data_IF_431921908262
#
_entry.id   IF_431921908262
#
_cell.length_a   1.000
_cell.length_b   1.000
_cell.length_c   1.000
_cell.angle_alpha   90.00
_cell.angle_beta   90.00
_cell.angle_gamma   90.00
#
_symmetry.space_group_name_H-M   'P 1'
#
loop_
_entity.id
_entity.type
_entity.pdbx_description
1 polymer ?
#
# COMPACT_ATOMS: atom_id res chain seq x y z
N UNK A 1 -17.49 15.89 -19.91
CA UNK A 1 -16.31 14.62 -18.87
C UNK A 1 -17.55 14.80 -17.64
N UNK A 2 -17.59 13.51 -16.99
CA UNK A 2 -18.22 13.28 -15.67
C UNK A 2 -18.15 14.20 -14.77
N UNK A 3 -19.26 14.76 -14.08
CA UNK A 3 -18.56 15.50 -13.03
C UNK A 3 -17.90 14.76 -11.75
N UNK A 4 -16.72 15.23 -11.00
CA UNK A 4 -15.58 15.08 -10.38
C UNK A 4 -14.29 14.30 -10.91
N UNK A 5 -14.25 14.40 -12.18
CA UNK A 5 -13.23 13.80 -13.43
C UNK A 5 -12.52 14.96 -13.96
N UNK A 6 -11.07 15.20 -13.73
CA UNK A 6 -10.30 15.43 -14.40
C UNK A 6 -9.18 14.73 -15.81
N UNK A 7 -9.07 14.98 -16.87
CA UNK A 7 -8.19 14.77 -17.45
C UNK A 7 -8.57 13.25 -17.98
N UNK A 8 -7.49 12.13 -18.18
CA UNK A 8 -8.26 10.62 -18.47
C UNK A 8 -8.17 10.27 -17.39
N UNK A 9 -7.81 9.97 -16.63
CA UNK A 9 -7.89 8.87 -15.53
C UNK A 9 -8.03 9.31 -13.98
N UNK A 10 -8.05 10.52 -13.46
CA UNK A 10 -7.87 11.31 -11.98
C UNK A 10 -9.30 12.07 -11.68
N UNK A 11 -9.47 11.32 -10.52
CA UNK A 11 -10.93 11.32 -9.88
C UNK A 11 -10.61 12.93 -8.71
N UNK A 12 -11.06 14.03 -8.81
CA UNK A 12 -11.42 14.91 -7.87
C UNK A 12 -12.34 14.97 -7.03
N UNK A 13 -11.96 15.21 -5.42
CA UNK A 13 -12.85 14.97 -4.49
C UNK A 13 -13.51 16.51 -4.04
N UNK A 14 -14.17 17.06 -4.08
CA UNK A 14 -15.16 17.99 -3.91
C UNK A 14 -15.07 18.14 -2.56
N UNK A 15 -16.29 17.19 -1.78
CA UNK A 15 -16.22 17.03 -0.79
C UNK A 15 -14.78 16.15 0.78
N UNK A 16 -13.89 16.33 -0.59
CA UNK A 16 -12.63 15.84 0.65
C UNK A 16 -12.59 15.31 1.91
N UNK A 17 -12.87 13.80 1.65
CA UNK A 17 -12.75 12.69 2.48
C UNK A 17 -11.43 13.13 3.64
N UNK A 18 -11.75 13.14 5.04
CA UNK A 18 -11.02 12.73 6.01
C UNK A 18 -9.90 11.88 6.79
N UNK A 19 -9.47 11.87 6.75
CA UNK A 19 -8.78 10.50 7.67
C UNK A 19 -8.85 11.07 9.19
N UNK A 20 -9.76 10.01 9.85
CA UNK A 20 -10.57 10.11 10.96
C UNK A 20 -9.32 9.06 11.81
N UNK A 21 -8.80 8.24 11.66
CA UNK A 21 -7.83 7.37 12.25
C UNK A 21 -7.21 6.37 11.61
N UNK A 22 -5.35 6.18 12.20
CA UNK A 22 -4.83 4.98 11.88
C UNK A 22 -3.93 4.06 11.95
N UNK A 23 -4.10 3.27 11.61
CA UNK A 23 -2.94 2.14 12.70
C UNK A 23 -2.48 1.32 12.12
N UNK A 24 -1.08 0.93 12.78
CA UNK A 24 0.07 0.11 11.99
C UNK A 24 -0.05 -0.92 12.79
N UNK A 25 0.88 -2.28 12.57
CA UNK A 25 1.70 -3.47 13.15
C UNK A 25 2.40 -4.22 12.13
N UNK A 26 3.57 -4.38 12.99
CA UNK A 26 4.71 -4.89 12.11
C UNK A 26 5.55 -5.78 12.81
N UNK A 27 6.30 -6.88 12.00
CA UNK A 27 7.30 -8.07 12.36
C UNK A 27 8.19 -7.24 13.13
N UNK A 28 9.00 -8.07 13.68
CA UNK A 28 10.40 -7.82 14.42
C UNK A 28 11.67 -7.11 13.54
N UNK A 29 11.42 -7.49 12.28
CA UNK A 29 12.30 -7.05 11.31
C UNK A 29 12.08 -5.57 11.22
N UNK A 30 10.89 -5.28 10.64
CA UNK A 30 10.51 -3.97 10.40
C UNK A 30 10.71 -3.04 11.49
N UNK A 31 10.01 -3.48 12.72
CA UNK A 31 10.43 -2.50 13.97
C UNK A 31 12.15 -2.10 14.37
N UNK A 32 12.98 -3.00 14.02
CA UNK A 32 14.16 -2.95 13.65
C UNK A 32 14.75 -1.77 12.35
N UNK A 33 14.30 -1.48 11.49
CA UNK A 33 14.31 -0.69 10.72
C UNK A 33 14.03 0.80 10.88
N UNK A 34 14.39 1.67 10.70
CA UNK A 34 14.21 2.83 10.53
C UNK A 34 13.08 3.62 10.81
N UNK A 35 11.95 3.08 10.88
CA UNK A 35 10.48 3.58 10.89
C UNK A 35 10.26 3.12 12.35
N UNK A 36 10.79 2.02 12.89
CA UNK A 36 10.69 1.40 13.83
C UNK A 36 9.72 1.77 15.08
N UNK A 37 10.09 2.71 15.30
CA UNK A 37 9.40 3.79 16.42
C UNK A 37 8.10 3.98 16.07
N UNK A 38 7.45 4.37 15.13
CA UNK A 38 6.51 4.83 14.43
C UNK A 38 5.55 4.12 14.01
N UNK A 39 5.26 2.89 14.45
CA UNK A 39 4.35 1.75 14.37
C UNK A 39 3.73 1.79 15.53
N UNK A 40 2.08 1.27 15.53
CA UNK A 40 1.64 0.55 16.82
C UNK A 40 1.77 0.22 17.66
N UNK A 41 2.34 -1.29 16.96
CA UNK A 41 2.29 -2.86 17.48
C UNK A 41 3.27 -3.12 16.80
N UNK A 42 4.04 -3.62 17.85
CA UNK A 42 5.19 -4.83 16.95
C UNK A 42 5.04 -6.40 17.62
N UNK A 43 4.97 -7.04 16.89
CA UNK A 43 4.67 -8.60 16.75
C UNK A 43 6.00 -9.32 17.67
N UNK A 44 5.76 -10.12 18.69
CA UNK A 44 6.68 -10.61 19.38
C UNK A 44 7.93 -11.40 18.29
N UNK A 45 8.76 -11.57 19.08
CA UNK A 45 9.45 -12.70 17.68
C UNK A 45 9.45 -13.68 17.37
N UNK A 46 8.13 -14.58 17.66
CA UNK A 46 7.34 -15.19 17.23
C UNK A 46 6.45 -14.67 16.60
N UNK A 47 6.80 -14.89 15.05
CA UNK A 47 5.82 -13.87 14.21
C UNK A 47 4.00 -14.67 13.93
N UNK A 48 3.85 -15.97 15.02
CA UNK A 48 2.86 -16.75 14.79
C UNK A 48 2.37 -16.39 15.51
N UNK A 49 2.37 -15.02 16.52
CA UNK A 49 1.71 -14.14 17.35
C UNK A 49 0.63 -15.17 18.10
N UNK A 50 1.59 -16.24 18.81
CA UNK A 50 0.35 -17.60 19.66
C UNK A 50 -0.51 -18.15 18.65
N UNK A 51 -0.58 -17.64 17.47
CA UNK A 51 -1.80 -19.04 16.19
C UNK A 51 -1.13 -19.59 15.96
N UNK A 52 -2.11 -21.12 15.70
CA UNK A 52 -1.36 -22.12 15.56
C UNK A 52 -0.67 -21.91 13.64
N UNK A 53 -1.13 -20.85 12.96
CA UNK A 53 -0.30 -20.85 11.87
C UNK A 53 -0.12 -19.12 11.56
N UNK A 54 0.74 -19.06 10.51
CA UNK A 54 1.20 -17.50 9.95
C UNK A 54 -0.01 -17.03 9.72
N UNK A 55 -0.84 -18.17 8.69
CA UNK A 55 -1.98 -17.43 7.92
C UNK A 55 -3.13 -16.85 9.34
N UNK A 56 -2.98 -17.54 10.38
CA UNK A 56 -3.63 -16.82 11.36
C UNK A 56 -3.32 -15.84 12.10
N UNK A 57 -2.32 -15.82 12.22
CA UNK A 57 -0.89 -14.59 12.57
C UNK A 57 -1.59 -13.18 11.68
N UNK A 58 -1.54 -13.46 10.48
CA UNK A 58 -1.70 -12.17 9.60
C UNK A 58 -3.14 -12.32 9.44
N UNK A 59 -4.07 -12.80 9.54
CA UNK A 59 -5.95 -12.83 9.84
C UNK A 59 -5.60 -11.36 11.20
N UNK A 60 -4.54 -12.20 12.35
CA UNK A 60 -5.39 -11.47 13.72
C UNK A 60 -4.92 -9.87 13.47
N UNK A 61 -3.40 -10.31 12.56
CA UNK A 61 -2.93 -8.45 12.46
C UNK A 61 -3.95 -7.44 11.65
N UNK A 62 -4.17 -8.19 10.56
CA UNK A 62 -5.61 -7.24 9.99
C UNK A 62 -6.61 -7.05 11.07
N UNK A 63 -7.49 -8.04 11.11
CA UNK A 63 -8.47 -7.35 12.35
C UNK A 63 -7.77 -6.43 13.50
N UNK A 64 -6.69 -6.73 14.50
CA UNK A 64 -5.96 -5.45 14.87
C UNK A 64 -5.77 -4.10 14.58
N UNK A 65 -5.39 -4.14 13.55
CA UNK A 65 -5.08 -2.98 12.83
C UNK A 65 -6.23 -2.18 12.42
N UNK A 66 -7.47 -2.90 12.21
CA UNK A 66 -9.04 -2.12 11.85
C UNK A 66 -9.23 -1.78 13.39
N UNK A 67 -9.09 -2.63 14.50
CA UNK A 67 -9.63 -1.94 15.67
C UNK A 67 -9.38 -1.42 16.36
N UNK A 68 -7.54 -1.13 15.69
CA UNK A 68 -6.74 0.21 16.94
C UNK A 68 -7.23 1.50 15.71
N UNK A 69 -6.93 1.36 14.32
CA UNK A 69 -7.57 2.74 13.30
C UNK A 69 -8.88 3.14 13.84
N UNK A 70 -9.95 2.43 13.89
CA UNK A 70 -11.19 2.35 14.39
C UNK A 70 -10.92 3.22 15.97
N UNK A 71 -10.79 2.38 16.53
CA UNK A 71 -10.69 3.72 18.60
C UNK A 71 -10.23 4.49 18.33
N UNK A 72 -9.03 4.63 17.40
CA UNK A 72 -7.94 6.30 17.74
C UNK A 72 -9.11 7.12 16.27
N UNK A 73 -10.03 6.62 15.64
CA UNK A 73 -11.34 7.39 14.88
C UNK A 73 -12.35 7.59 16.26
N UNK A 74 -12.08 6.79 17.16
CA UNK A 74 -12.95 7.18 18.03
C UNK A 74 -14.60 6.31 17.97
N UNK A 75 -14.69 5.17 17.00
CA UNK A 75 -15.61 4.63 16.81
C UNK A 75 -15.51 2.89 16.97
N UNK A 76 -16.76 2.02 17.13
CA UNK A 76 -16.38 0.52 17.27
C UNK A 76 -16.26 0.57 15.56
N UNK A 77 -16.28 -1.47 15.61
CA UNK A 77 -15.74 -1.79 14.16
C UNK A 77 -17.34 -1.93 14.22
N UNK A 78 -18.37 -2.23 14.52
CA UNK A 78 -19.87 -2.11 14.26
C UNK A 78 -20.10 -0.54 13.35
N UNK A 79 -19.14 0.30 14.08
CA UNK A 79 -19.77 1.84 13.07
C UNK A 79 -19.58 1.71 11.85
N UNK A 80 -18.43 0.96 11.40
CA UNK A 80 -18.06 0.90 9.84
C UNK A 80 -18.95 0.96 8.87
N UNK A 81 -19.32 1.17 7.93
CA UNK A 81 -20.36 0.73 6.81
C UNK A 81 -19.88 0.28 6.46
N UNK A 82 -17.94 0.43 5.47
CA UNK A 82 -17.74 -0.52 4.59
C UNK A 82 -16.17 -0.88 5.04
N UNK A 83 -15.36 -1.99 5.50
CA UNK A 83 -14.52 -2.08 5.25
C UNK A 83 -13.96 -2.57 4.06
N UNK A 84 -13.18 -1.91 3.41
CA UNK A 84 -12.88 -2.50 2.19
C UNK A 84 -10.89 -2.47 2.15
N UNK A 85 -10.38 -3.75 1.66
CA UNK A 85 -9.46 -4.54 1.87
C UNK A 85 -9.09 -5.81 1.53
N UNK A 86 -7.31 -5.91 1.85
CA UNK A 86 -7.32 -7.58 1.22
C UNK A 86 -5.88 -7.66 1.93
N UNK A 87 -5.54 -8.69 0.93
CA UNK A 87 -4.41 -9.55 1.60
C UNK A 87 -3.16 -9.79 0.58
N UNK A 88 -2.52 -10.33 0.38
CA UNK A 88 -1.19 -10.92 -0.81
C UNK A 88 -1.88 -12.09 -1.09
N UNK A 89 -2.25 -12.75 0.10
CA UNK A 89 -2.95 -14.54 -0.27
C UNK A 89 -4.10 -15.08 -1.10
N UNK A 90 -3.86 -16.15 -1.77
CA UNK A 90 -4.54 -16.75 -2.88
C UNK A 90 -6.14 -16.35 -2.46
N UNK A 91 -7.17 -15.10 -2.90
CA UNK A 91 -8.19 -15.24 -2.17
C UNK A 91 -8.78 -14.63 -1.27
N UNK A 92 -7.30 -13.70 -1.10
CA UNK A 92 -7.22 -12.56 0.39
C UNK A 92 -8.06 -13.31 1.25
N UNK A 93 -7.47 -13.95 1.83
CA UNK A 93 -7.66 -15.27 3.21
C UNK A 93 -7.74 -14.33 4.09
N UNK A 94 -6.82 -13.54 4.29
CA UNK A 94 -6.30 -12.97 5.70
C UNK A 94 -7.40 -11.85 6.03
N UNK A 95 -7.52 -11.21 4.85
CA UNK A 95 -8.77 -10.38 5.13
C UNK A 95 -10.39 -10.66 5.38
N UNK A 96 -10.42 -12.02 4.24
CA UNK A 96 -11.74 -12.21 3.96
C UNK A 96 -12.03 -13.26 5.66
N UNK A 97 -10.98 -13.40 6.29
CA UNK A 97 -11.53 -14.75 7.47
C UNK A 97 -11.34 -13.67 8.82
N UNK A 98 -10.57 -12.35 8.29
CA UNK A 98 -10.55 -11.72 9.83
C UNK A 98 -12.24 -11.10 9.57
N UNK A 99 -12.34 -10.50 8.43
CA UNK A 99 -14.02 -9.77 8.48
C UNK A 99 -15.15 -10.17 9.14
N UNK A 100 -15.51 -11.49 9.62
CA UNK A 100 -16.50 -11.89 10.67
C UNK A 100 -15.96 -11.45 11.97
N UNK A 101 -14.83 -11.32 12.37
CA UNK A 101 -14.64 -11.28 13.53
C UNK A 101 -14.63 -9.54 14.17
N UNK A 102 -14.61 -8.50 12.71
CA UNK A 102 -14.56 -7.58 12.27
C UNK A 102 -16.12 -6.86 12.83
N UNK A 103 -17.03 -7.53 11.90
CA UNK A 103 -18.35 -7.62 12.22
C UNK A 103 -18.78 -6.26 11.18
N UNK A 104 -17.99 -5.28 10.34
CA UNK A 104 -18.48 -4.48 9.22
C UNK A 104 -18.85 -5.19 7.86
N UNK A 105 -19.36 -4.60 7.16
CA UNK A 105 -19.53 -4.85 5.73
C UNK A 105 -18.58 -4.78 5.01
N UNK A 106 -18.26 -5.83 4.42
CA UNK A 106 -16.92 -6.36 3.61
C UNK A 106 -17.24 -6.25 2.13
N UNK A 107 -16.51 -5.53 1.66
CA UNK A 107 -15.96 -5.26 0.03
C UNK A 107 -14.35 -5.87 -0.01
N UNK A 108 -14.24 -7.18 -0.59
CA UNK A 108 -12.97 -7.43 -0.93
C UNK A 108 -12.15 -7.21 -1.89
N UNK A 109 -10.73 -6.74 -2.06
CA UNK A 109 -10.23 -6.16 -2.88
C UNK A 109 -8.63 -6.80 -3.15
N UNK A 110 -8.37 -7.13 -4.24
CA UNK A 110 -7.06 -7.51 -4.77
C UNK A 110 -6.45 -6.75 -5.69
N UNK A 111 -5.65 -5.82 -5.76
CA UNK A 111 -4.70 -5.27 -6.72
C UNK A 111 -3.24 -5.98 -6.28
N UNK A 112 -3.06 -6.57 -5.69
CA UNK A 112 -1.93 -7.05 -5.10
C UNK A 112 -1.11 -5.82 -3.55
N UNK A 113 -0.11 -5.90 -4.40
CA UNK A 113 0.51 -4.87 -3.02
C UNK A 113 0.28 -3.44 -3.46
N UNK A 114 -1.21 -2.72 -4.71
CA UNK A 114 -1.64 -1.79 -5.04
C UNK A 114 -2.57 -1.71 -4.06
N UNK A 115 -2.99 -2.64 -3.12
CA UNK A 115 -4.51 -2.66 -2.39
C UNK A 115 -4.98 -1.27 -1.42
N UNK A 116 -4.04 -0.87 -0.72
CA UNK A 116 -3.66 0.33 -0.09
C UNK A 116 -3.85 1.47 -0.73
N UNK A 117 -3.75 1.79 -1.47
CA UNK A 117 -4.22 2.94 -2.84
C UNK A 117 -5.47 2.70 -3.50
N UNK A 118 -5.52 1.13 -3.74
CA UNK A 118 -6.99 0.91 -4.60
C UNK A 118 -8.19 1.11 -2.95
N UNK A 119 -8.10 0.87 -2.45
CA UNK A 119 -9.16 1.18 -0.98
C UNK A 119 -9.29 2.25 -0.61
N UNK A 120 -8.04 3.39 -0.34
CA UNK A 120 -8.15 4.36 -0.32
C UNK A 120 -9.24 4.94 -1.52
N UNK A 121 -8.76 4.58 -2.63
CA UNK A 121 -9.37 5.69 -4.02
C UNK A 121 -10.89 5.09 -3.92
N UNK A 122 -11.22 4.04 -3.92
CA UNK A 122 -12.38 3.87 -3.90
C UNK A 122 -13.21 3.41 -2.79
N UNK A 123 -12.74 4.06 -1.14
CA UNK A 123 -13.57 4.76 -0.33
C UNK A 123 -13.55 6.13 -0.45
N UNK A 124 -12.51 6.82 -0.70
CA UNK A 124 -12.44 8.41 -0.86
C UNK A 124 -13.48 8.95 -1.83
N UNK A 125 -14.26 7.69 -3.25
CA UNK A 125 -14.62 7.70 -4.00
C UNK A 125 -16.23 7.76 -3.27
N UNK A 126 -16.39 6.84 -2.65
CA UNK A 126 -17.96 6.63 -1.94
C UNK A 126 -18.33 7.75 -0.85
N UNK A 127 -17.57 8.13 0.16
CA UNK A 127 -17.70 9.10 0.66
C UNK A 127 -17.30 10.20 0.17
N UNK A 128 -17.30 10.53 -0.77
CA UNK A 128 -17.53 11.66 -1.62
C UNK A 128 -18.48 12.04 -2.14
N UNK A 129 -18.88 10.74 -2.55
CA UNK A 129 -20.38 10.93 -3.39
C UNK A 129 -21.82 10.37 -2.70
N UNK A 130 -20.98 10.59 -0.62
CA UNK A 130 -22.23 10.56 0.34
C UNK A 130 -22.86 9.59 0.20
N UNK A 131 -22.17 7.98 -0.28
CA UNK A 131 -22.66 7.14 -0.37
C UNK A 131 -22.72 6.31 1.44
N UNK A 132 -21.01 6.88 1.74
CA UNK A 132 -20.51 6.21 3.41
C UNK A 132 -20.12 7.34 4.26
N UNK A 133 -20.90 7.41 5.10
CA UNK A 133 -20.23 8.50 6.20
C UNK A 133 -18.72 8.28 6.89
N UNK A 134 -18.59 7.05 6.99
CA UNK A 134 -17.17 6.44 7.14
C UNK A 134 -16.75 5.09 6.71
N UNK A 135 -15.36 4.92 6.59
CA UNK A 135 -15.01 3.56 5.58
C UNK A 135 -13.90 3.02 6.48
N UNK A 136 -13.74 2.06 6.65
CA UNK A 136 -12.54 1.03 6.64
C UNK A 136 -11.15 1.08 5.34
N UNK A 137 -10.06 1.27 5.23
CA UNK A 137 -9.21 0.44 4.01
C UNK A 137 -7.94 0.02 4.91
N UNK A 138 -7.82 -0.98 4.59
CA UNK A 138 -6.81 -2.12 5.48
C UNK A 138 -6.28 -3.00 4.24
N UNK A 139 -4.81 -3.63 4.95
CA UNK A 139 -3.97 -4.23 3.55
C UNK A 139 -2.82 -5.28 5.08
N UNK A 140 -2.81 -6.32 4.79
CA UNK A 140 -1.98 -7.18 5.45
C UNK A 140 -1.09 -8.00 4.43
N UNK A 141 0.18 -8.05 4.75
CA UNK A 141 1.39 -8.87 4.34
C UNK A 141 2.03 -9.91 5.45
N UNK A 142 2.41 -11.12 5.39
CA UNK A 142 3.03 -12.08 6.56
C UNK A 142 4.68 -12.27 5.28
N UNK A 143 5.37 -12.20 6.00
CA UNK A 143 7.19 -12.59 5.00
C UNK A 143 6.58 -14.21 4.93
N UNK A 144 6.40 -14.95 6.50
CA UNK A 144 5.79 -16.37 6.47
C UNK A 144 5.34 -17.01 5.21
N UNK A 145 4.22 -16.02 5.21
CA UNK A 145 2.83 -16.63 4.18
C UNK A 145 3.33 -16.57 3.07
N UNK A 146 3.59 -15.32 2.29
CA UNK A 146 4.16 -15.08 0.99
C UNK A 146 5.16 -16.00 0.57
N UNK A 147 5.93 -16.27 1.52
CA UNK A 147 7.27 -17.29 1.23
C UNK A 147 7.02 -18.37 0.82
N UNK A 148 5.87 -18.77 1.49
CA UNK A 148 5.52 -20.07 1.57
C UNK A 148 4.41 -20.47 -0.01
N UNK A 149 3.77 -19.17 -0.45
CA UNK A 149 2.77 -19.17 -1.36
C UNK A 149 3.86 -18.65 -2.82
N UNK A 150 4.88 -17.60 -3.12
CA UNK A 150 5.02 -17.03 -4.59
C UNK A 150 6.85 -17.94 -4.64
N UNK A 151 7.43 -18.42 -3.18
CA UNK A 151 8.57 -18.61 -3.45
C UNK A 151 9.06 -20.39 -3.38
N UNK A 152 10.00 -20.71 -3.90
CA UNK A 152 10.71 -21.72 -3.70
C UNK A 152 11.19 -22.47 -2.28
N UNK A 153 10.99 -23.35 -1.86
CA UNK A 153 11.10 -24.13 -0.40
C UNK A 153 12.74 -23.76 0.21
N UNK A 154 12.93 -23.44 0.83
CA UNK A 154 14.02 -23.69 1.14
C UNK A 154 15.14 -24.72 1.00
N UNK A 155 14.39 -26.01 1.39
CA UNK A 155 14.75 -27.10 0.66
C UNK A 155 15.27 -27.26 -0.72
N UNK A 156 14.93 -26.49 -1.03
CA UNK A 156 15.51 -26.89 -2.73
C UNK A 156 16.39 -25.68 -3.22
N UNK A 157 17.26 -25.56 -1.86
CA UNK A 157 19.09 -24.97 -2.20
C UNK A 157 18.41 -23.58 -3.00
N UNK A 158 17.34 -22.49 -2.93
CA UNK A 158 17.42 -21.56 -3.69
C UNK A 158 17.79 -20.34 -3.26
N UNK A 159 18.71 -19.87 -3.71
CA UNK A 159 19.70 -18.24 -3.01
C UNK A 159 18.39 -17.34 -3.67
N UNK A 160 18.07 -16.28 -2.98
CA UNK A 160 17.84 -15.08 -2.81
C UNK A 160 18.26 -14.40 -3.34
N UNK A 161 18.05 -13.87 -5.04
CA UNK A 161 18.97 -13.02 -5.90
C UNK A 161 19.09 -11.19 -5.07
N UNK A 162 19.82 -10.00 -5.63
CA UNK A 162 20.14 -9.60 -4.86
C UNK A 162 18.62 -8.20 -5.13
N UNK A 163 18.23 -8.49 -6.76
CA UNK A 163 17.28 -7.88 -6.90
C UNK A 163 15.40 -7.88 -5.84
N UNK A 164 15.97 -9.11 -5.50
CA UNK A 164 14.52 -9.59 -4.80
C UNK A 164 14.50 -9.01 -3.52
N UNK A 165 12.96 -8.64 -3.43
CA UNK A 165 12.65 -7.96 -2.22
C UNK A 165 11.89 -9.13 -1.08
N UNK A 166 12.15 -8.64 -0.06
CA UNK A 166 11.82 -9.25 1.25
C UNK A 166 10.42 -9.04 1.45
N UNK A 167 9.12 -9.74 1.66
CA UNK A 167 7.80 -9.47 2.03
C UNK A 167 7.49 -8.75 3.76
N UNK A 168 7.26 -7.95 3.51
CA UNK A 168 7.14 -6.94 5.01
C UNK A 168 6.12 -7.90 5.78
N UNK A 169 6.56 -8.11 7.09
CA UNK A 169 5.50 -8.49 8.14
C UNK A 169 4.95 -7.43 8.58
N UNK A 170 3.58 -7.30 8.24
CA UNK A 170 2.61 -5.67 8.94
C UNK A 170 1.27 -5.59 8.07
N UNK A 171 0.87 -4.75 8.83
CA UNK A 171 -0.71 -4.19 8.57
C UNK A 171 -1.04 -2.95 8.90
N UNK A 172 -1.74 -2.05 8.18
CA UNK A 172 -2.33 -1.00 8.14
C UNK A 172 -3.40 -0.82 7.59
N UNK A 173 -4.37 0.32 8.71
CA UNK A 173 -5.45 0.53 8.31
C UNK A 173 -6.12 2.07 8.40
N UNK A 174 -6.17 2.36 7.62
CA UNK A 174 -6.83 3.81 7.17
C UNK A 174 -8.40 3.95 7.60
N UNK A 175 -8.73 4.70 8.40
CA UNK A 175 -10.16 5.48 8.35
C UNK A 175 -10.45 6.69 7.97
N UNK A 176 -11.33 6.61 7.26
CA UNK A 176 -11.88 7.49 5.98
C UNK A 176 -13.51 8.13 6.30
N UNK A 177 -13.79 9.42 6.47
CA UNK A 177 -14.86 9.63 6.95
C UNK A 177 -15.32 11.03 6.09
N UNK A 178 -16.53 11.52 6.06
CA UNK A 178 -16.89 12.49 5.54
C UNK A 178 -17.22 13.77 5.76
N UNK A 179 -17.09 13.61 7.17
CA UNK A 179 -16.85 15.21 8.13
C UNK A 179 -15.96 14.81 9.42
N UNK A 180 -14.97 15.82 9.45
CA UNK A 180 -14.23 15.47 10.28
C UNK A 180 -12.67 14.97 9.87
N UNK A 181 -12.11 15.04 10.40
CA UNK A 181 -10.54 14.59 10.21
C UNK A 181 -9.42 15.18 9.39
N UNK A 182 -7.95 15.39 9.67
CA UNK A 182 -7.02 15.57 8.66
C UNK A 182 -5.70 15.19 9.22
N UNK A 183 -5.36 14.97 7.87
CA UNK A 183 -5.47 15.18 6.91
C UNK A 183 -6.79 14.54 5.86
N UNK A 184 -6.77 15.01 4.36
CA UNK A 184 -7.83 14.73 4.12
C UNK A 184 -7.23 14.54 2.50
N UNK A 185 -8.08 13.50 1.60
CA UNK A 185 -7.94 12.86 0.33
C UNK A 185 -8.30 14.00 -1.10
N UNK A 186 -7.70 14.77 -1.54
CA UNK A 186 -8.32 15.65 -2.67
C UNK A 186 -8.38 14.58 -4.11
N UNK A 187 -7.43 13.93 -4.57
CA UNK A 187 -7.61 13.03 -5.51
C UNK A 187 -7.15 12.05 -5.38
N UNK A 188 -7.54 10.90 -6.70
CA UNK A 188 -7.32 10.14 -6.77
C UNK A 188 -6.96 9.74 -8.30
N UNK A 189 -5.98 8.96 -8.75
CA UNK A 189 -5.37 8.16 -9.95
C UNK A 189 -6.07 6.88 -9.86
N UNK A 190 -6.65 6.49 -11.30
CA UNK A 190 -6.72 5.06 -11.62
C UNK A 190 -5.89 4.60 -12.27
N UNK A 191 -5.01 3.84 -11.94
CA UNK A 191 -3.79 3.10 -13.17
C UNK A 191 -4.51 2.00 -14.29
N UNK A 192 -3.89 1.73 -14.86
CA UNK A 192 -3.86 1.15 -15.76
C UNK A 192 -3.02 -0.47 -15.34
N UNK A 193 -3.35 -1.65 -15.98
CA UNK A 193 -2.65 -2.66 -15.94
C UNK A 193 -1.68 -1.90 -17.11
N UNK A 194 -0.30 -2.36 -16.94
CA UNK A 194 0.73 -2.09 -17.86
C UNK A 194 1.55 -3.55 -17.76
N UNK A 195 1.84 -4.38 -18.90
CA UNK A 195 2.94 -5.16 -19.04
C UNK A 195 4.00 -5.14 -20.25
N UNK A 196 5.19 -5.01 -19.57
CA UNK A 196 6.18 -4.68 -20.67
C UNK A 196 6.81 -5.88 -21.11
N UNK A 197 6.59 -7.44 -20.91
CA UNK A 197 7.18 -8.33 -21.20
C UNK A 197 8.32 -8.81 -19.51
N UNK A 198 8.34 -8.47 -19.01
CA UNK A 198 8.97 -9.13 -17.33
C UNK A 198 8.18 -10.04 -17.05
N UNK A 199 9.26 -11.48 -17.32
CA UNK A 199 8.66 -12.84 -16.34
C UNK A 199 9.25 -13.12 -15.45
N UNK A 200 10.11 -12.58 -15.13
CA UNK A 200 11.08 -12.85 -13.77
C UNK A 200 10.36 -12.77 -12.50
N UNK A 201 9.99 -14.02 -12.04
CA UNK A 201 9.18 -13.39 -10.52
C UNK A 201 9.83 -12.98 -9.24
N UNK A 202 11.57 -12.67 -9.57
CA UNK A 202 12.41 -12.32 -8.74
C UNK A 202 12.34 -10.76 -8.97
N UNK A 203 12.14 -10.05 -9.86
CA UNK A 203 12.79 -8.74 -10.30
C UNK A 203 11.51 -7.89 -10.72
N UNK A 204 10.43 -8.14 -9.33
CA UNK A 204 8.96 -7.23 -9.19
C UNK A 204 9.73 -5.99 -9.55
N UNK A 205 10.45 -5.08 -8.89
CA UNK A 205 10.68 -3.33 -9.55
C UNK A 205 10.72 -3.22 -11.03
N UNK A 206 11.26 -4.40 -12.18
CA UNK A 206 10.88 -3.86 -13.31
C UNK A 206 9.98 -4.19 -13.82
N UNK A 207 9.10 -5.19 -13.13
CA UNK A 207 7.58 -5.18 -13.82
C UNK A 207 6.96 -3.92 -13.28
N UNK A 208 6.95 -3.10 -12.30
CA UNK A 208 5.79 -2.38 -11.77
C UNK A 208 6.30 -0.97 -11.73
N UNK A 209 7.93 -1.29 -11.87
CA UNK A 209 8.38 0.72 -12.39
C UNK A 209 7.53 1.37 -13.81
N UNK A 210 7.11 0.56 -14.89
CA UNK A 210 6.15 1.15 -15.56
C UNK A 210 5.15 1.24 -15.19
N UNK A 211 4.26 0.35 -14.56
CA UNK A 211 2.84 0.88 -14.25
C UNK A 211 3.43 2.44 -13.30
N UNK A 212 4.13 1.98 -12.48
CA UNK A 212 4.35 3.86 -11.57
C UNK A 212 4.27 5.33 -12.52
N UNK A 213 5.23 4.86 -13.76
CA UNK A 213 5.47 5.83 -14.37
C UNK A 213 4.56 6.43 -15.50
N UNK A 214 3.79 5.65 -15.94
CA UNK A 214 2.01 5.74 -16.69
C UNK A 214 0.99 6.42 -16.02
N UNK A 215 1.00 6.01 -14.31
CA UNK A 215 0.08 6.76 -13.28
C UNK A 215 0.50 8.13 -12.87
N UNK A 216 2.13 8.33 -12.82
CA UNK A 216 2.36 9.29 -12.52
C UNK A 216 2.16 10.08 -13.14
N UNK A 217 2.51 9.76 -14.61
CA UNK A 217 2.70 10.96 -15.93
C UNK A 217 1.20 11.52 -16.11
N UNK A 218 0.06 10.60 -16.02
CA UNK A 218 -0.99 10.60 -16.11
C UNK A 218 -1.68 11.28 -15.28
N UNK A 219 -1.35 11.62 -13.92
CA UNK A 219 -1.97 12.54 -12.47
C UNK A 219 -1.45 13.33 -12.80
N UNK A 220 0.19 13.40 -13.36
CA UNK A 220 0.52 15.29 -13.71
C UNK A 220 0.21 15.87 -14.87
N UNK A 221 0.01 15.13 -15.82
CA UNK A 221 -1.07 15.82 -17.11
C UNK A 221 -2.55 15.88 -16.59
N UNK A 222 -2.85 14.90 -15.72
CA UNK A 222 -4.38 15.13 -15.83
C UNK A 222 -4.81 16.55 -14.50
N UNK A 223 -3.54 16.68 -13.71
CA UNK A 223 -4.07 17.75 -12.59
C UNK A 223 -3.19 19.10 -13.10
N UNK A 224 -2.72 18.68 -14.09
CA UNK A 224 -1.62 20.01 -14.73
C UNK A 224 -0.42 20.52 -13.49
N UNK A 225 -0.58 19.34 -12.56
CA UNK A 225 0.86 19.36 -11.59
C UNK A 225 2.24 18.81 -11.86
N UNK A 226 3.57 19.21 -10.89
CA UNK A 226 4.24 18.82 -11.50
C UNK A 226 5.08 18.26 -9.82
N UNK A 227 6.13 17.45 -10.00
CA UNK A 227 6.77 16.52 -8.54
C UNK A 227 6.91 18.09 -7.96
N UNK A 228 7.41 19.37 -7.88
CA UNK A 228 7.28 20.58 -7.12
C UNK A 228 6.21 20.83 -6.40
N UNK A 229 5.03 20.47 -6.67
CA UNK A 229 3.80 20.67 -5.98
C UNK A 229 3.42 19.68 -5.09
N UNK A 230 4.14 18.46 -4.69
CA UNK A 230 4.51 17.79 -3.89
C UNK A 230 5.26 17.92 -2.74
N UNK A 231 4.84 17.44 -1.45
CA UNK A 231 6.63 17.67 -0.58
C UNK A 231 7.10 16.49 -0.73
N UNK A 232 6.16 15.04 -0.58
CA UNK A 232 6.74 13.81 -1.11
C UNK A 232 5.78 13.26 -2.23
N UNK A 233 6.58 12.11 -3.27
CA UNK A 233 5.68 11.27 -4.27
C UNK A 233 6.47 10.09 -3.53
N UNK A 234 5.16 9.13 -3.05
CA UNK A 234 5.31 8.24 -2.85
C UNK A 234 5.04 6.58 -3.32
N UNK A 235 5.89 6.28 -3.30
CA UNK A 235 5.95 4.58 -3.90
C UNK A 235 5.69 3.21 -3.17
N UNK A 236 5.05 2.45 -3.50
CA UNK A 236 4.61 1.38 -2.24
C UNK A 236 6.19 0.98 -2.59
N UNK A 237 6.18 -0.34 -2.96
CA UNK A 237 7.53 -1.68 -3.19
C UNK A 237 7.75 -1.65 -4.35
N UNK A 238 8.48 -0.49 -4.84
CA UNK A 238 9.17 -0.43 -6.18
C UNK A 238 10.76 -1.13 -5.90
N UNK A 239 11.33 -0.73 -4.72
CA UNK A 239 12.56 -1.17 -4.41
C UNK A 239 13.48 -0.59 -4.84
N UNK A 240 14.76 -0.90 -4.71
CA UNK A 240 16.06 -0.32 -5.30
C UNK A 240 15.81 0.21 -6.73
N UNK A 241 15.91 -1.17 -7.34
CA UNK A 241 15.70 -1.63 -8.62
C UNK A 241 14.45 -0.58 -9.72
N UNK A 242 13.49 -0.78 -8.71
CA UNK A 242 12.32 -0.41 -9.80
C UNK A 242 12.10 0.98 -9.29
N UNK A 243 12.84 1.37 -8.12
CA UNK A 243 12.85 3.17 -7.90
C UNK A 243 13.83 3.78 -9.23
N UNK A 244 15.07 3.20 -9.28
CA UNK A 244 16.07 3.95 -10.31
C UNK A 244 14.80 3.50 -11.68
N UNK A 245 14.77 2.29 -12.16
CA UNK A 245 14.20 2.17 -13.68
C UNK A 245 12.31 3.08 -13.72
N UNK A 246 12.18 3.65 -12.31
CA UNK A 246 10.82 4.67 -12.59
C UNK A 246 11.52 6.00 -12.95
N UNK A 247 13.02 6.85 -12.32
CA UNK A 247 13.39 7.73 -12.18
C UNK A 247 14.06 7.71 -13.95
N UNK A 248 14.48 6.49 -14.39
CA UNK A 248 14.85 6.99 -15.60
C UNK A 248 13.85 6.98 -16.95
N UNK A 249 12.86 6.30 -16.39
CA UNK A 249 11.65 6.24 -17.52
C UNK A 249 11.06 8.11 -17.49
N UNK A 250 11.23 8.28 -16.39
CA UNK A 250 10.45 9.59 -16.36
C UNK A 250 11.16 10.71 -16.54
N UNK A 251 12.53 10.60 -16.62
CA UNK A 251 13.81 11.29 -17.00
C UNK A 251 13.76 11.33 -18.78
N UNK A 252 12.96 10.38 -19.50
CA UNK A 252 13.01 10.60 -20.66
C UNK A 252 11.95 11.52 -21.59
N UNK A 253 10.95 11.71 -20.15
CA UNK A 253 9.85 12.82 -20.42
C UNK A 253 10.20 14.07 -20.28
N UNK A 254 11.14 14.43 -19.16
CA UNK A 254 12.35 15.17 -19.13
C UNK A 254 11.33 15.44 -17.08
N UNK A 255 10.94 14.81 -16.81
CA UNK A 255 10.28 14.55 -15.35
C UNK A 255 11.10 14.56 -14.69
N UNK A 256 11.70 15.26 -14.18
CA UNK A 256 12.52 14.77 -12.55
C UNK A 256 12.03 14.44 -11.19
N UNK A 257 12.07 13.32 -10.37
CA UNK A 257 11.71 13.03 -8.99
C UNK A 257 12.65 13.57 -7.35
N UNK A 258 13.12 14.53 -7.45
CA UNK A 258 14.05 14.47 -6.53
C UNK A 258 13.15 14.36 -5.16
N UNK A 259 11.95 14.47 -4.63
CA UNK A 259 11.22 14.26 -3.83
C UNK A 259 10.45 12.78 -3.35
N UNK A 260 11.50 11.45 -4.60
CA UNK A 260 10.75 10.35 -4.29
C UNK A 260 11.07 9.61 -2.75
N UNK A 261 10.23 8.94 -2.50
CA UNK A 261 10.52 7.94 -1.41
C UNK A 261 9.54 6.58 -1.80
N UNK A 262 10.45 5.28 -1.87
CA UNK A 262 9.75 4.56 -1.68
C UNK A 262 9.50 3.95 -0.33
N UNK A 263 8.51 3.30 -0.10
CA UNK A 263 8.05 2.56 1.31
C UNK A 263 8.93 1.24 2.18
N UNK A 264 9.08 0.40 0.32
CA UNK A 264 10.29 -0.53 0.63
C UNK A 264 11.53 -0.39 0.91
N UNK A 265 12.02 0.69 0.25
CA UNK A 265 13.43 0.89 0.63
C UNK A 265 13.30 1.71 1.91
N UNK A 266 12.62 2.53 2.47
CA UNK A 266 12.73 3.03 3.48
C UNK A 266 12.16 2.56 4.76
N UNK A 267 11.48 1.29 4.52
CA UNK A 267 10.98 0.42 6.15
C UNK A 267 12.25 -0.12 6.52
N UNK A 268 12.86 -0.72 5.79
CA UNK A 268 14.27 -1.34 6.16
C UNK A 268 15.68 -0.37 6.28
N UNK A 269 16.25 -1.09 7.00
CA UNK A 269 17.84 -0.67 6.56
C UNK A 269 18.76 -1.67 5.60
N UNK A 270 18.42 -1.21 4.64
CA UNK A 270 18.92 -1.89 3.24
C UNK A 270 20.14 -2.41 3.54
N UNK A 271 21.56 -1.43 4.17
CA UNK A 271 22.32 -2.20 4.28
C UNK A 271 22.86 -3.26 5.30
N UNK A 272 22.18 -3.33 6.53
CA UNK A 272 22.19 -4.35 7.67
C UNK A 272 21.11 -5.13 7.87
N UNK A 273 20.36 -5.00 7.42
CA UNK A 273 19.43 -5.63 7.66
C UNK A 273 19.06 -6.74 6.68
N UNK A 274 20.23 -7.41 5.26
CA UNK A 274 19.65 -8.64 4.20
C UNK A 274 18.59 -8.24 3.88
N UNK A 275 17.94 -7.41 3.36
CA UNK A 275 16.95 -7.20 2.76
C UNK A 275 16.86 -6.77 1.27
N UNK A 276 18.14 -7.20 0.77
CA UNK A 276 18.29 -7.29 -1.03
C UNK A 276 17.75 -5.95 -1.38
N UNK A 277 16.61 -6.13 -2.23
CA UNK A 277 15.91 -4.87 -3.23
C UNK A 277 15.50 -4.01 -2.12
N UNK A 278 14.77 -4.40 -0.87
CA UNK A 278 14.04 -3.83 0.03
C UNK A 278 12.88 -4.24 0.36
N UNK A 279 11.70 -3.56 1.03
CA UNK A 279 10.44 -4.33 1.76
C UNK A 279 9.66 -4.51 0.06
N UNK A 280 8.76 -5.28 0.74
CA UNK A 280 7.69 -5.58 -0.53
C UNK A 280 6.52 -5.96 0.04
N UNK A 281 5.16 -6.20 -0.67
CA UNK A 281 3.76 -7.00 0.18
C UNK A 281 2.77 -6.09 0.58
N UNK A 282 1.64 -5.86 0.56
CA UNK A 282 0.49 -4.95 0.44
C UNK A 282 0.53 -4.62 1.76
N UNK A 283 1.47 -5.14 2.86
CA UNK A 283 1.14 -4.59 4.11
C UNK A 283 2.91 -3.44 4.20
N UNK A 284 3.17 -3.22 3.60
CA UNK A 284 4.77 -2.53 3.09
C UNK A 284 4.15 -1.00 3.29
N UNK A 285 3.66 -0.49 1.93
CA UNK A 285 3.03 0.97 1.94
C UNK A 285 1.91 0.86 2.89
N UNK A 286 1.10 0.06 3.32
CA UNK A 286 0.27 -0.18 4.50
C UNK A 286 0.66 0.58 5.61
N UNK A 287 1.86 -0.29 5.84
CA UNK A 287 2.55 0.20 7.27
C UNK A 287 3.04 1.43 7.46
N UNK A 288 3.96 1.79 5.99
CA UNK A 288 4.41 3.15 6.26
C UNK A 288 3.56 3.88 6.76
N UNK A 289 2.40 3.95 5.45
CA UNK A 289 1.59 5.24 5.28
C UNK A 289 0.90 5.56 6.47
N UNK A 290 -0.02 3.92 7.55
CA UNK A 290 -0.54 4.43 8.67
C UNK A 290 0.54 4.06 9.77
N UNK A 291 1.77 5.21 9.83
CA UNK A 291 2.55 5.31 10.78
C UNK A 291 3.39 6.55 10.34
N UNK A 292 4.28 6.45 9.65
CA UNK A 292 4.99 7.94 9.06
C UNK A 292 4.69 8.93 8.65
N UNK A 293 3.73 8.16 7.53
CA UNK A 293 3.40 8.98 6.61
C UNK A 293 2.34 10.31 7.09
N UNK A 294 1.15 9.72 7.51
CA UNK A 294 0.26 10.16 8.44
C UNK A 294 0.59 11.10 9.56
N UNK A 295 1.32 10.98 10.07
CA UNK A 295 2.18 11.06 11.66
C UNK A 295 2.24 12.70 11.12
N UNK A 296 3.63 12.34 9.93
CA UNK A 296 4.10 13.44 9.39
C UNK A 296 3.06 14.71 8.82
N UNK A 297 1.88 14.47 7.95
CA UNK A 297 0.75 15.09 7.65
C UNK A 297 0.09 15.71 8.82
N UNK A 298 -0.12 14.69 9.84
CA UNK A 298 -0.92 15.59 11.02
C UNK A 298 -0.05 16.46 12.06
N UNK A 299 1.30 16.48 11.93
CA UNK A 299 2.34 17.05 12.95
C UNK A 299 2.63 18.25 12.32
N UNK A 300 2.09 18.09 10.61
CA UNK A 300 2.43 19.71 9.53
C UNK A 300 3.30 19.42 9.32
N UNK A 301 4.95 18.72 9.54
CA UNK A 301 6.01 18.70 8.58
C UNK A 301 5.40 18.20 7.29
N UNK A 302 4.73 17.75 6.33
CA UNK A 302 4.23 17.78 5.01
C UNK A 302 3.23 18.06 5.27
N UNK A 303 2.86 19.05 4.00
CA UNK A 303 1.65 19.48 3.99
C UNK A 303 0.52 18.66 2.73
N UNK A 304 1.02 18.52 1.97
CA UNK A 304 0.95 17.17 0.40
C UNK A 304 1.79 16.28 -0.20
N UNK A 305 0.75 15.01 0.34
CA UNK A 305 2.04 13.89 -0.75
C UNK A 305 1.01 13.48 -1.96
N UNK A 306 1.86 12.77 -2.70
CA UNK A 306 1.14 11.75 -3.65
C UNK A 306 1.28 10.08 -3.53
N UNK A 307 0.74 9.53 -2.73
CA UNK A 307 0.74 8.22 -2.66
C UNK A 307 0.26 7.16 -3.35
N UNK A 308 1.40 6.74 -3.99
CA UNK A 308 1.09 5.56 -4.78
C UNK A 308 1.13 4.21 -3.99
N UNK A 309 0.35 3.39 -4.62
CA UNK A 309 1.26 1.64 -4.60
C UNK A 309 0.56 0.99 -5.50
N UNK A 310 2.05 0.35 -5.99
CA UNK A 310 2.16 -0.59 -7.25
C UNK A 310 1.82 -2.28 -6.92
N UNK A 311 1.60 -2.75 -7.85
CA UNK A 311 1.02 -4.16 -7.56
C UNK A 311 1.75 -5.32 -8.82
N UNK A 312 2.01 -5.77 -8.25
CA UNK A 312 2.52 -7.07 -9.73
C UNK A 312 1.36 -8.47 -9.71
N UNK A 313 0.64 -8.15 -10.41
CA UNK A 313 0.02 -9.14 -10.72
C UNK A 313 -0.04 -10.92 -10.99
N UNK A 314 0.49 -11.47 -10.20
CA UNK A 314 0.82 -13.00 -10.59
C UNK A 314 0.28 -13.99 -9.61
N UNK A 315 0.48 -15.17 -9.83
CA UNK A 315 0.18 -16.16 -9.23
C UNK A 315 1.12 -17.53 -9.71
N UNK A 316 1.37 -18.10 -8.40
CA UNK A 316 1.98 -19.53 -8.63
C UNK A 316 2.09 -19.88 -9.98
N UNK A 317 0.80 -20.55 -10.41
CA UNK A 317 0.78 -20.90 -11.70
C UNK A 317 1.33 -20.13 -13.18
N UNK A 318 0.61 -18.56 -13.17
CA UNK A 318 1.28 -17.85 -14.10
C UNK A 318 2.74 -17.88 -14.99
N UNK A 319 2.92 -17.78 -13.04
CA UNK A 319 4.73 -17.94 -13.33
C UNK A 319 5.62 -19.24 -13.73
N UNK A 320 4.54 -20.40 -13.02
CA UNK A 320 5.47 -21.87 -13.63
C UNK A 320 4.89 -21.91 -15.10
N UNK A 321 4.16 -20.99 -15.65
CA UNK A 321 3.67 -20.89 -16.79
C UNK A 321 4.59 -20.12 -18.04
N UNK A 322 5.47 -19.53 -17.56
CA UNK A 322 5.96 -18.58 -18.02
C UNK A 322 5.55 -17.26 -18.50
N UNK A 323 4.32 -17.08 -17.96
CA UNK A 323 3.96 -16.10 -18.40
C UNK A 323 4.24 -14.47 -18.23
N UNK A 324 4.08 -13.47 -19.19
CA UNK A 324 4.54 -11.95 -17.87
C UNK A 324 3.80 -11.29 -16.89
N UNK A 325 4.27 -10.43 -16.02
CA UNK A 325 4.24 -9.81 -14.93
C UNK A 325 3.34 -8.64 -15.40
N UNK A 326 1.72 -8.29 -15.53
CA UNK A 326 1.27 -7.27 -15.53
C UNK A 326 1.31 -6.53 -14.75
N UNK A 327 1.22 -5.19 -14.59
CA UNK A 327 1.34 -4.80 -12.83
C UNK A 327 0.22 -3.84 -13.71
N UNK A 328 0.57 -3.29 -12.01
CA UNK A 328 -0.94 -1.72 -11.99
C UNK A 328 -0.31 -0.92 -10.95
N UNK A 329 -0.41 0.16 -11.19
CA UNK A 329 -0.41 1.29 -9.90
C UNK A 329 -1.71 2.50 -9.66
N UNK A 330 -1.97 2.62 -8.30
CA UNK A 330 -2.81 3.38 -7.98
C UNK A 330 -2.50 5.11 -7.32
N UNK A 331 -2.75 6.02 -7.45
CA UNK A 331 -2.56 6.89 -6.75
C UNK A 331 -3.54 7.93 -5.53
N UNK A 332 -3.36 7.95 -4.61
CA UNK A 332 -4.07 8.63 -3.93
C UNK A 332 -3.55 10.50 -3.74
N UNK A 333 -3.49 11.48 -3.53
CA UNK A 333 -3.27 12.79 -2.86
C UNK A 333 -4.27 13.35 -1.58
N UNK A 334 -3.23 13.10 -0.34
CA UNK A 334 -3.56 13.30 0.87
C UNK A 334 -2.64 14.56 1.22
N UNK A 335 -3.87 15.43 1.30
CA UNK A 335 -3.69 16.74 1.91
C UNK A 335 -3.70 17.33 3.11
N UNK A 336 -3.01 18.14 3.96
CA UNK A 336 -3.73 18.75 5.14
C UNK A 336 -4.66 19.99 4.96
N UNK A 337 -5.67 19.65 5.50
CA UNK A 337 -6.41 21.14 5.02
C UNK A 337 -6.08 22.26 6.18
N UNK A 338 -6.07 23.36 5.48
CA UNK A 338 -5.31 24.21 6.40
C UNK A 338 -6.76 24.76 7.43
#
# INVERSE_FOLDING_TARGET
MSMGKTGQQTLVFENKPGVLGFASIVGQKEYEGPLGDGFDMTLPKDDTWGEDSWEKAECKMFAEAVKMAAGKAGLKTTDLQALMGGDLLNQIISAGFAAPQIGAPFLGLYGACSTMAESLLIAASMVNAGYLDNAACATCSHFSTAERQYRNPLEMGAQRVPVAQWTVTGAGCTILGASGGNPVITHGTIGKVIDYGIADANNMGAAMAPAAYDTLKTHFTDTGRNPGDYDLIVTGDLGLFGTQALKDLLKEDGIELPNHFDCGVNIFDTENQDVHGGGSGCGCAASVLNSYLLTKLQDGTLNRILFMATGALLSPTTTLQGETIPSVAHAVVIERSN
#
